data_IF_532124108148
#
_entry.id   IF_532124108148
#
_cell.length_a   1.000
_cell.length_b   1.000
_cell.length_c   1.000
_cell.angle_alpha   90.00
_cell.angle_beta   90.00
_cell.angle_gamma   90.00
#
_symmetry.space_group_name_H-M   'P 1'
#
loop_
_entity.id
_entity.type
_entity.pdbx_description
1 polymer ?
#
# COMPACT_ATOMS: atom_id res chain seq x y z
N UNK A 1 -11.76 -0.85 -3.88
CA UNK A 1 -10.22 -1.18 -4.09
C UNK A 1 -10.70 -2.58 -4.85
N UNK A 2 -10.28 -2.63 -6.02
CA UNK A 2 -10.32 -3.85 -6.98
C UNK A 2 -9.86 -5.37 -6.31
N UNK A 3 -10.63 -6.80 -7.20
CA UNK A 3 -9.55 -7.89 -6.47
C UNK A 3 -8.65 -7.80 -7.38
N UNK A 4 -7.66 -8.63 -6.79
CA UNK A 4 -6.33 -9.09 -7.03
C UNK A 4 -6.53 -9.94 -7.93
N UNK A 5 -7.85 -10.70 -8.30
CA UNK A 5 -8.25 -11.67 -9.14
C UNK A 5 -8.21 -11.40 -10.65
N UNK A 6 -8.64 -9.99 -10.34
CA UNK A 6 -9.28 -9.19 -11.83
C UNK A 6 -7.77 -8.81 -12.53
N UNK A 7 -6.58 -8.85 -12.28
CA UNK A 7 -5.18 -8.40 -12.97
C UNK A 7 -4.50 -9.47 -13.75
N UNK A 8 -4.01 -9.34 -14.36
CA UNK A 8 -3.03 -10.52 -15.32
C UNK A 8 -2.31 -11.18 -14.78
N UNK A 9 -2.61 -12.47 -14.42
CA UNK A 9 -0.97 -13.26 -13.75
C UNK A 9 -0.35 -13.15 -14.11
N UNK A 10 0.01 -13.05 -15.66
CA UNK A 10 1.45 -12.92 -16.31
C UNK A 10 1.79 -11.74 -15.63
N UNK A 11 1.39 -10.94 -15.90
CA UNK A 11 2.05 -9.37 -15.44
C UNK A 11 2.35 -9.69 -13.85
N UNK A 12 1.30 -9.98 -13.31
CA UNK A 12 1.93 -9.82 -11.80
C UNK A 12 3.00 -10.83 -11.50
N UNK A 13 3.09 -12.21 -12.19
CA UNK A 13 4.11 -13.07 -12.21
C UNK A 13 5.60 -12.12 -12.42
N UNK A 14 5.48 -11.51 -13.81
CA UNK A 14 6.58 -10.61 -14.63
C UNK A 14 7.21 -9.79 -13.34
N UNK A 15 6.23 -9.27 -11.94
CA UNK A 15 7.16 -8.10 -11.96
C UNK A 15 7.54 -8.65 -10.25
N UNK A 16 7.23 -9.78 -10.07
CA UNK A 16 7.68 -10.40 -9.07
C UNK A 16 8.59 -11.79 -8.93
N UNK A 17 8.55 -12.39 -10.14
CA UNK A 17 9.25 -13.51 -10.74
C UNK A 17 11.18 -12.49 -10.81
N UNK A 18 11.39 -11.28 -10.45
CA UNK A 18 12.75 -10.93 -10.33
C UNK A 18 13.16 -10.68 -9.17
N UNK A 19 12.40 -11.00 -7.91
CA UNK A 19 12.89 -11.12 -6.18
C UNK A 19 12.06 -9.53 -5.77
N UNK A 20 12.45 -9.31 -4.85
CA UNK A 20 11.75 -8.21 -3.79
C UNK A 20 12.33 -7.06 -4.01
N UNK A 21 11.29 -6.20 -4.50
CA UNK A 21 11.63 -4.48 -5.44
C UNK A 21 12.57 -3.81 -3.93
N UNK A 22 12.43 -4.49 -2.31
CA UNK A 22 13.39 -3.65 -1.53
C UNK A 22 13.71 -4.03 -0.66
N UNK A 23 14.11 -3.67 -0.15
CA UNK A 23 14.52 -4.43 1.92
C UNK A 23 13.44 -4.18 2.94
N UNK A 24 12.57 -3.23 2.42
CA UNK A 24 11.25 -3.24 3.27
C UNK A 24 10.17 -4.42 3.52
N UNK A 25 10.13 -4.40 5.00
CA UNK A 25 9.73 -5.46 5.38
C UNK A 25 8.23 -6.13 4.57
N UNK A 26 7.53 -4.81 4.56
CA UNK A 26 6.33 -4.36 4.00
C UNK A 26 6.26 -5.21 2.62
N UNK A 27 7.11 -4.42 1.87
CA UNK A 27 7.16 -4.70 0.22
C UNK A 27 8.01 -5.62 -0.01
N UNK A 28 8.51 -6.82 1.10
CA UNK A 28 9.07 -7.87 0.72
C UNK A 28 8.18 -9.15 1.23
N UNK A 29 7.48 -8.65 1.77
CA UNK A 29 6.24 -9.52 2.52
C UNK A 29 4.95 -9.73 1.43
N UNK A 30 4.93 -8.09 0.52
CA UNK A 30 3.89 -7.89 -0.42
C UNK A 30 4.27 -8.92 -1.54
N UNK A 31 5.28 -8.98 -1.71
CA UNK A 31 6.17 -9.98 -3.18
C UNK A 31 5.66 -11.22 -2.60
N UNK A 32 5.86 -11.73 -1.52
CA UNK A 32 5.99 -13.14 -1.20
C UNK A 32 4.86 -13.76 -1.18
N UNK A 33 3.78 -12.69 -0.91
CA UNK A 33 2.43 -12.84 -0.96
C UNK A 33 1.77 -13.41 -1.96
N UNK A 34 2.24 -12.55 -3.16
CA UNK A 34 2.17 -12.07 -4.45
C UNK A 34 2.83 -13.61 -5.51
N UNK A 35 4.08 -13.94 -5.06
CA UNK A 35 4.49 -15.07 -5.00
C UNK A 35 3.82 -16.39 -4.60
N UNK A 36 3.45 -16.54 -3.37
CA UNK A 36 2.48 -17.61 -3.26
C UNK A 36 1.43 -17.08 -3.61
N UNK A 37 0.65 -16.16 -4.40
CA UNK A 37 -0.54 -16.22 -4.71
C UNK A 37 -0.15 -17.30 -6.18
N UNK A 38 0.47 -17.05 -6.72
CA UNK A 38 0.97 -17.66 -8.31
C UNK A 38 1.60 -18.78 -8.03
N UNK A 39 1.63 -19.49 -7.26
CA UNK A 39 2.47 -20.96 -6.66
C UNK A 39 3.93 -20.99 -7.08
N UNK A 40 4.94 -20.04 -7.30
CA UNK A 40 6.09 -19.76 -7.26
C UNK A 40 6.66 -20.28 -6.48
N UNK A 41 7.89 -20.64 -6.60
CA UNK A 41 8.90 -21.18 -5.51
C UNK A 41 9.41 -20.00 -4.92
N UNK A 42 8.99 -20.18 -3.43
CA UNK A 42 10.43 -19.03 -2.93
C UNK A 42 11.84 -19.10 -2.83
N UNK A 43 12.32 -20.21 -2.49
CA UNK A 43 13.50 -20.49 -2.84
C UNK A 43 14.30 -20.30 -3.99
N UNK A 44 13.78 -20.34 -5.50
CA UNK A 44 14.36 -20.31 -6.21
C UNK A 44 13.82 -18.89 -7.34
N UNK A 45 13.17 -17.88 -6.69
CA UNK A 45 13.21 -16.75 -6.70
C UNK A 45 13.87 -15.63 -5.72
N UNK A 46 14.45 -16.39 -4.18
CA UNK A 46 15.14 -15.88 -3.36
C UNK A 46 16.37 -15.67 -4.22
N UNK A 47 16.51 -17.19 -4.06
CA UNK A 47 18.25 -17.60 -4.88
C UNK A 47 18.84 -16.73 -6.30
N UNK A 48 18.01 -15.85 -7.08
CA UNK A 48 18.68 -15.08 -8.02
C UNK A 48 17.91 -13.53 -7.36
N UNK A 49 17.00 -13.26 -6.16
CA UNK A 49 17.03 -11.85 -5.63
C UNK A 49 18.43 -11.61 -5.56
N UNK A 50 18.78 -10.29 -5.97
CA UNK A 50 19.88 -9.13 -6.04
C UNK A 50 19.93 -8.71 -4.52
N UNK A 51 18.80 -8.44 -3.66
CA UNK A 51 19.01 -8.05 -2.31
C UNK A 51 19.16 -8.78 -1.75
N UNK A 52 19.20 -10.70 -1.41
CA UNK A 52 19.04 -12.05 -0.67
C UNK A 52 19.89 -11.42 -0.17
N UNK A 53 21.61 -11.13 -0.11
CA UNK A 53 22.37 -10.91 0.69
C UNK A 53 22.14 -10.48 2.12
N UNK A 54 21.10 -9.49 1.81
CA UNK A 54 20.73 -8.13 2.88
C UNK A 54 19.38 -8.54 3.38
N UNK A 55 18.50 -9.35 2.94
CA UNK A 55 17.56 -9.46 3.08
C UNK A 55 17.15 -10.14 4.44
N UNK A 56 16.46 -9.45 5.47
CA UNK A 56 16.63 -10.23 6.99
C UNK A 56 15.07 -11.14 7.03
N UNK A 57 14.36 -11.09 5.46
CA UNK A 57 13.29 -12.95 5.61
C UNK A 57 14.09 -13.43 4.23
N UNK A 58 15.39 -13.37 3.58
CA UNK A 58 15.91 -13.90 2.50
C UNK A 58 15.52 -15.44 3.00
N UNK A 59 14.29 -16.71 1.76
CA UNK A 59 14.29 -17.80 1.91
C UNK A 59 12.88 -17.88 3.13
N UNK A 60 12.24 -17.43 3.83
CA UNK A 60 11.33 -17.14 4.92
C UNK A 60 10.08 -17.41 3.57
N UNK A 61 9.51 -18.78 3.73
CA UNK A 61 8.10 -18.87 3.60
C UNK A 61 7.25 -18.66 4.54
N UNK A 62 6.22 -17.65 3.74
CA UNK A 62 4.91 -17.11 4.56
C UNK A 62 4.09 -18.37 5.04
N UNK A 63 3.50 -18.36 6.33
CA UNK A 63 2.43 -19.36 6.25
C UNK A 63 1.61 -19.39 5.77
N UNK A 64 0.62 -20.14 5.81
CA UNK A 64 -0.72 -20.37 5.03
C UNK A 64 -1.44 -18.82 5.30
N UNK A 65 -1.81 -18.45 6.88
CA UNK A 65 -2.76 -17.53 7.15
C UNK A 65 -2.09 -16.50 6.85
N UNK A 66 -0.82 -16.34 6.65
CA UNK A 66 -0.17 -14.68 5.83
C UNK A 66 0.45 -14.53 4.79
N UNK A 67 0.09 -15.60 4.25
CA UNK A 67 0.20 -15.94 2.55
C UNK A 67 -0.62 -15.25 1.75
N UNK A 68 -1.90 -14.78 2.27
CA UNK A 68 -2.96 -14.23 1.48
C UNK A 68 -2.85 -12.82 0.74
N UNK A 69 -2.91 -13.12 -0.95
CA UNK A 69 -2.22 -11.86 -1.29
C UNK A 69 -3.60 -10.99 -1.49
N UNK A 70 -3.51 -9.54 -1.58
CA UNK A 70 -4.01 -8.54 -1.80
C UNK A 70 -3.77 -7.53 -2.65
N UNK A 71 -4.80 -6.76 -3.56
CA UNK A 71 -4.71 -5.21 -4.14
C UNK A 71 -3.40 -4.16 -3.38
N UNK A 72 -3.55 -4.59 -2.29
CA UNK A 72 -2.77 -3.78 -1.65
C UNK A 72 -1.19 -4.43 -1.96
N UNK A 73 -0.68 -5.27 -1.97
CA UNK A 73 0.13 -5.55 -1.91
C UNK A 73 0.67 -5.48 -3.40
N UNK A 74 -0.08 -5.57 -4.68
CA UNK A 74 0.77 -5.42 -5.95
C UNK A 74 0.97 -4.05 -5.90
N UNK A 75 -0.30 -3.26 -5.68
CA UNK A 75 0.14 -1.59 -5.47
C UNK A 75 1.85 -1.49 -4.80
N UNK A 76 1.68 -1.69 -4.09
CA UNK A 76 3.06 -1.40 -3.31
C UNK A 76 4.37 -2.25 -4.09
N UNK A 77 4.09 -3.27 -4.48
CA UNK A 77 5.42 -3.58 -5.69
C UNK A 77 5.27 -2.60 -6.71
N UNK A 78 4.31 -2.27 -7.46
CA UNK A 78 4.43 -1.08 -8.47
C UNK A 78 5.10 0.04 -8.34
N UNK A 79 4.24 0.68 -6.95
CA UNK A 79 4.91 1.94 -6.74
C UNK A 79 6.62 1.94 -6.10
N UNK A 80 7.14 1.18 -5.43
CA UNK A 80 8.32 0.96 -5.57
C UNK A 80 9.57 0.44 -7.00
N UNK A 81 8.75 -0.15 -8.16
CA UNK A 81 9.33 -0.07 -9.49
C UNK A 81 8.96 1.37 -9.88
N UNK A 82 8.41 2.30 -9.39
CA UNK A 82 8.07 3.23 -9.91
C UNK A 82 9.07 4.33 -9.30
N UNK A 83 9.23 4.07 -8.14
CA UNK A 83 10.51 4.93 -7.53
C UNK A 83 12.19 4.86 -7.80
N UNK A 84 11.91 3.50 -8.62
CA UNK A 84 13.32 3.35 -8.78
C UNK A 84 14.40 4.48 -9.31
N UNK A 85 15.47 4.75 -8.90
CA UNK A 85 16.05 5.73 -9.78
C UNK A 85 16.92 5.68 -11.20
N UNK A 86 17.10 4.07 -11.46
CA UNK A 86 16.83 3.71 -12.55
C UNK A 86 16.04 3.95 -13.44
N UNK A 87 15.19 3.71 -13.04
CA UNK A 87 13.79 4.06 -13.82
C UNK A 87 13.26 5.62 -14.17
N UNK A 88 13.64 6.14 -13.30
CA UNK A 88 14.16 8.36 -12.90
C UNK A 88 14.94 8.72 -14.19
N UNK A 89 16.30 8.15 -13.82
CA UNK A 89 17.22 8.60 -14.39
C UNK A 89 17.59 8.30 -15.92
N UNK A 90 16.63 7.57 -16.51
CA UNK A 90 16.13 7.24 -17.86
C UNK A 90 17.71 6.40 -18.72
N UNK A 91 18.93 5.69 -17.21
CA UNK A 91 19.46 5.17 -18.47
C UNK A 91 19.56 4.26 -19.14
N UNK A 92 20.58 3.25 -19.37
CA UNK A 92 20.73 2.01 -20.22
C UNK A 92 19.73 1.25 -19.49
N UNK A 93 18.73 0.66 -19.92
CA UNK A 93 17.86 -0.06 -19.18
C UNK A 93 18.67 -1.84 -18.99
N UNK A 94 18.87 -2.38 -18.01
CA UNK A 94 19.62 -3.93 -17.78
C UNK A 94 18.25 -4.73 -18.62
N UNK A 95 18.93 -5.76 -19.61
CA UNK A 95 18.20 -6.64 -19.87
C UNK A 95 17.13 -7.83 -19.18
N UNK A 96 15.79 -7.67 -19.78
CA UNK A 96 14.59 -8.19 -19.06
C UNK A 96 13.80 -7.03 -18.42
N UNK A 97 14.42 -5.59 -18.01
CA UNK A 97 13.50 -4.85 -17.23
C UNK A 97 12.57 -4.09 -18.18
N UNK A 98 12.93 -3.58 -19.61
CA UNK A 98 11.76 -3.17 -20.34
C UNK A 98 10.19 -4.38 -20.18
N UNK A 99 10.68 -5.94 -20.13
CA UNK A 99 9.13 -6.78 -20.02
C UNK A 99 8.35 -6.10 -18.45
N UNK A 100 9.58 -6.44 -17.48
CA UNK A 100 8.77 -5.48 -15.99
C UNK A 100 8.61 -4.27 -15.87
N UNK A 101 9.06 -3.24 -17.13
CA UNK A 101 8.79 -2.00 -17.41
C UNK A 101 7.23 -1.81 -17.99
N UNK A 102 6.99 -3.02 -18.71
CA UNK A 102 5.89 -3.20 -19.87
C UNK A 102 4.69 -3.72 -19.36
N UNK A 103 4.95 -4.45 -18.14
CA UNK A 103 4.27 -5.32 -17.31
C UNK A 103 3.26 -4.42 -15.98
N UNK A 104 4.17 -4.04 -15.48
CA UNK A 104 4.30 -3.03 -14.42
C UNK A 104 3.10 -1.78 -15.05
N UNK A 105 3.41 -1.13 -16.06
CA UNK A 105 2.31 -0.21 -16.85
C UNK A 105 1.03 -0.74 -17.13
N UNK A 106 1.05 -2.21 -17.82
CA UNK A 106 -0.07 -2.86 -18.33
C UNK A 106 -0.90 -3.00 -16.70
N UNK A 107 -0.34 -3.50 -15.47
CA UNK A 107 -1.09 -3.59 -14.10
C UNK A 107 -1.52 -2.16 -13.70
N UNK A 108 -0.89 -1.04 -14.23
CA UNK A 108 -1.42 0.12 -13.36
C UNK A 108 -2.67 0.40 -14.18
N UNK A 109 -2.65 0.22 -15.35
CA UNK A 109 -3.68 0.55 -16.74
C UNK A 109 -4.92 -0.38 -16.29
N UNK A 110 -4.79 -1.26 -15.76
CA UNK A 110 -5.99 -2.49 -15.11
C UNK A 110 -6.55 -1.82 -13.94
N UNK A 111 -5.57 -1.55 -13.15
CA UNK A 111 -6.50 -0.89 -11.67
C UNK A 111 -7.25 0.42 -12.04
N UNK A 112 -6.52 0.94 -12.73
CA UNK A 112 -6.99 2.42 -13.55
C UNK A 112 -8.69 1.79 -14.04
N UNK A 113 -9.12 1.19 -14.81
CA UNK A 113 -9.68 0.57 -15.34
C UNK A 113 -11.02 0.41 -14.75
N UNK A 114 -10.33 -0.74 -13.88
CA UNK A 114 -11.13 -1.70 -12.71
C UNK A 114 -11.38 -0.74 -11.46
N UNK A 115 -11.08 0.74 -11.06
CA UNK A 115 -10.92 2.12 -10.57
C UNK A 115 -12.41 2.28 -10.91
N UNK A 116 -12.83 2.94 -12.31
CA UNK A 116 -13.55 3.59 -12.82
C UNK A 116 -14.71 2.69 -13.18
N UNK A 117 -14.98 1.49 -12.86
CA UNK A 117 -16.09 0.31 -13.26
C UNK A 117 -17.33 1.16 -11.78
N UNK A 118 -18.23 1.63 -12.26
CA UNK A 118 -19.03 1.58 -11.26
C UNK A 118 -19.77 0.92 -10.33
N UNK A 119 -19.54 0.24 -9.15
CA UNK A 119 -19.76 -0.64 -8.14
C UNK A 119 -21.48 -0.99 -8.69
N UNK A 120 -21.91 -2.28 -9.09
CA UNK A 120 -23.22 -3.20 -9.42
C UNK A 120 -24.03 -2.36 -8.37
N UNK A 121 -24.92 -1.49 -9.05
CA UNK A 121 -25.96 -0.90 -8.08
C UNK A 121 -26.58 -2.40 -7.50
N UNK A 122 -27.06 -3.56 -8.14
CA UNK A 122 -27.40 -4.66 -7.10
C UNK A 122 -26.49 -5.26 -6.41
N UNK A 123 -25.41 -5.03 -5.80
CA UNK A 123 -24.78 -5.17 -4.40
C UNK A 123 -25.48 -4.20 -3.14
N UNK A 124 -25.27 -5.10 -2.40
CA UNK A 124 -25.99 -4.30 -1.20
C UNK A 124 -24.46 -4.03 -0.45
N UNK A 125 -24.75 -2.36 -0.12
CA UNK A 125 -23.84 -1.37 0.14
C UNK A 125 -23.66 -2.30 1.74
N UNK A 126 -21.91 -2.76 1.73
CA UNK A 126 -21.50 -3.05 2.96
C UNK A 126 -22.07 -2.69 4.33
N UNK A 127 -22.76 -3.16 4.88
CA UNK A 127 -23.51 -2.97 6.06
C UNK A 127 -22.20 -2.39 7.28
N UNK A 128 -22.35 -0.94 7.44
CA UNK A 128 -21.77 -0.42 8.85
C UNK A 128 -21.81 -1.26 9.74
N UNK A 129 -20.81 -1.86 10.00
CA UNK A 129 -20.32 -2.99 10.77
C UNK A 129 -19.78 -2.15 12.08
N UNK A 130 -21.23 -2.18 13.01
CA UNK A 130 -20.80 -1.23 14.53
C UNK A 130 -19.75 -1.82 15.00
N UNK A 131 -18.83 -1.92 15.10
CA UNK A 131 -17.95 -2.58 15.82
C UNK A 131 -18.01 -1.99 17.15
N UNK A 132 -18.62 -3.48 17.88
CA UNK A 132 -19.21 -3.42 19.44
C UNK A 132 -17.28 -2.93 20.20
N UNK A 133 -16.99 -1.98 20.15
CA UNK A 133 -15.88 -1.53 20.63
C UNK A 133 -16.77 -1.21 22.37
N UNK A 134 -16.45 -2.36 23.29
CA UNK A 134 -16.55 -2.17 24.29
C UNK A 134 -15.57 -1.02 25.16
N UNK A 135 -16.40 0.20 24.90
CA UNK A 135 -15.76 1.18 25.87
C UNK A 135 -16.09 1.15 27.63
N UNK A 136 -14.71 1.22 27.50
CA UNK A 136 -14.53 1.23 29.18
C UNK A 136 -14.47 2.46 29.79
N UNK A 137 -15.66 2.98 29.99
CA UNK A 137 -15.78 4.36 30.51
C UNK A 137 -14.80 4.89 31.32
N UNK A 138 -13.83 5.59 30.99
CA UNK A 138 -13.17 6.49 32.52
C UNK A 138 -13.89 7.97 32.37
N UNK A 139 -14.44 8.38 33.40
CA UNK A 139 -14.79 9.18 33.66
C UNK A 139 -14.50 10.68 33.17
N UNK A 140 -14.64 11.27 32.57
CA UNK A 140 -14.49 13.08 32.74
C UNK A 140 -15.37 13.77 32.52
N UNK A 141 -15.49 14.94 33.23
CA UNK A 141 -16.66 16.19 33.32
C UNK A 141 -16.50 17.10 32.40
N UNK A 142 -17.92 17.40 32.22
CA UNK A 142 -18.38 18.68 31.81
C UNK A 142 -17.78 19.78 31.53
N UNK A 143 -17.79 20.25 30.05
CA UNK A 143 -18.01 21.41 29.67
C UNK A 143 -18.54 22.29 28.09
N UNK A 144 -19.86 21.93 27.66
CA UNK A 144 -20.19 22.92 26.70
C UNK A 144 -20.20 22.20 25.15
N UNK A 145 -21.15 22.18 24.51
CA UNK A 145 -21.30 21.54 23.13
C UNK A 145 -20.64 23.03 22.48
N UNK A 146 -19.85 22.42 20.91
CA UNK A 146 -19.57 23.42 20.07
C UNK A 146 -20.88 23.28 18.99
N UNK A 147 -21.37 24.47 18.95
CA UNK A 147 -22.03 25.09 17.76
C UNK A 147 -22.02 24.57 16.11
N UNK A 148 -23.22 23.78 15.91
CA UNK A 148 -23.37 23.06 14.70
C UNK A 148 -22.86 24.23 13.23
N UNK A 149 -22.02 24.02 13.17
CA UNK A 149 -21.34 24.58 12.08
C UNK A 149 -21.57 23.90 10.54
N UNK A 150 -22.00 24.06 9.61
CA UNK A 150 -21.92 23.02 8.39
C UNK A 150 -21.17 23.13 7.52
N UNK A 151 -20.46 22.07 7.57
CA UNK A 151 -18.98 22.21 6.78
C UNK A 151 -19.25 22.04 5.27
N UNK A 152 -18.22 22.75 4.52
CA UNK A 152 -18.30 22.82 3.15
C UNK A 152 -17.49 21.36 2.59
N UNK A 153 -17.92 21.28 1.78
CA UNK A 153 -17.20 19.80 0.55
C UNK A 153 -15.47 20.16 0.49
N UNK A 154 -14.74 20.09 1.11
CA UNK A 154 -12.91 20.31 0.86
C UNK A 154 -12.37 20.71 2.15
N UNK A 155 -13.64 20.97 3.49
CA UNK A 155 -12.58 21.69 4.60
C UNK A 155 -12.65 20.26 5.64
N UNK A 156 -10.95 19.75 5.91
CA UNK A 156 -11.14 18.73 7.02
C UNK A 156 -10.06 19.76 8.00
N UNK A 157 -11.15 19.89 9.43
CA UNK A 157 -10.01 20.28 10.44
C UNK A 157 -9.11 18.83 11.15
N UNK A 158 -8.01 19.95 11.52
CA UNK A 158 -6.89 19.13 12.13
C UNK A 158 -7.62 18.93 13.18
N UNK A 159 -7.12 17.36 13.85
CA UNK A 159 -7.62 16.93 14.93
C UNK A 159 -6.49 17.56 15.80
N UNK A 160 -6.68 17.92 17.31
CA UNK A 160 -6.24 18.76 18.32
C UNK A 160 -5.62 17.41 18.83
N UNK A 161 -4.11 17.66 18.81
CA UNK A 161 -3.32 16.50 19.57
C UNK A 161 -3.64 16.80 20.62
N UNK A 162 -3.92 15.85 21.22
CA UNK A 162 -3.64 15.43 23.06
C UNK A 162 -2.41 16.17 23.47
N UNK A 163 -1.63 17.33 23.72
CA UNK A 163 -0.84 17.68 24.46
C UNK A 163 -0.60 16.34 25.66
N UNK A 164 0.70 15.83 25.29
CA UNK A 164 1.53 15.26 26.11
C UNK A 164 3.22 15.19 26.11
N UNK A 165 3.46 16.02 25.70
CA UNK A 165 5.21 16.29 25.14
C UNK A 165 5.57 17.89 25.45
N UNK A 166 6.20 17.65 26.93
CA UNK A 166 7.02 19.18 27.44
C UNK A 166 8.38 19.12 26.86
N UNK A 167 8.99 20.63 26.55
CA UNK A 167 8.98 21.03 25.66
C UNK A 167 10.59 21.21 25.28
N UNK A 168 10.76 21.24 23.67
CA UNK A 168 12.08 21.93 22.72
C UNK A 168 11.88 21.81 21.74
N UNK A 169 11.55 23.38 21.55
CA UNK A 169 11.31 23.95 20.05
C UNK A 169 9.96 23.86 18.92
N UNK A 170 9.69 24.87 19.01
CA UNK A 170 8.36 25.54 18.45
C UNK A 170 8.29 25.13 16.87
N UNK A 171 7.78 24.44 16.18
CA UNK A 171 6.72 26.22 15.43
C UNK A 171 5.68 25.52 14.71
N UNK A 172 4.30 26.12 14.46
CA UNK A 172 3.18 25.61 13.82
C UNK A 172 3.17 25.72 12.43
N UNK A 173 4.71 25.57 11.67
CA UNK A 173 4.38 26.27 10.15
C UNK A 173 4.31 23.98 9.28
N UNK A 174 3.75 23.24 10.48
CA UNK A 174 3.62 21.98 9.49
C UNK A 174 2.15 21.67 8.68
N UNK A 175 1.22 22.59 9.18
CA UNK A 175 0.21 22.74 7.84
C UNK A 175 0.51 23.94 6.67
N UNK A 176 1.42 24.30 6.60
CA UNK A 176 1.41 25.42 5.46
C UNK A 176 2.69 24.73 4.33
N UNK A 177 2.99 23.83 4.47
CA UNK A 177 4.15 22.95 3.80
C UNK A 177 3.41 21.60 2.96
N UNK A 178 2.40 21.42 2.92
CA UNK A 178 1.85 20.42 1.60
C UNK A 178 0.79 20.75 0.60
N UNK A 179 0.56 22.36 0.41
CA UNK A 179 -0.07 22.73 -0.68
C UNK A 179 0.21 24.06 -1.07
N UNK A 180 1.66 23.85 -2.30
CA UNK A 180 1.44 24.78 -2.72
C UNK A 180 1.67 24.71 -4.57
N UNK A 181 0.61 24.77 -5.53
CA UNK A 181 0.86 24.25 -6.50
C UNK A 181 1.87 24.12 -7.66
#
# INVERSE_FOLDING_TARGET
MPEIRLLSKEDIQTVVEIGCPNLFRKAVNSAKRLRSYLQLDEGDVCSSCNLRGSCDRAYVILKESEAAARTVDIVRVLLFYALDPLVIAGGEKPSGRAIVEASARNLLSNLIVLSETPPDPALPKPAPQASHQKRKSLNFVDDKPPTDVEMKRGDWMCPKLVDNFKPGNISTSLCSKLWEP
#
